data_IF_470889797107
#
_entry.id   IF_470889797107
#
_cell.length_a   1.000
_cell.length_b   1.000
_cell.length_c   1.000
_cell.angle_alpha   90.00
_cell.angle_beta   90.00
_cell.angle_gamma   90.00
#
_symmetry.space_group_name_H-M   'P 1'
#
loop_
_entity.id
_entity.type
_entity.pdbx_description
1 polymer ?
#
# COMPACT_ATOMS: atom_id res chain seq x y z
N UNK A 1 17.25 1.23 -20.94
CA UNK A 1 16.88 -0.40 -20.35
C UNK A 1 15.48 -0.48 -19.71
N UNK A 2 14.91 -1.19 -20.34
CA UNK A 2 13.79 -1.82 -20.50
C UNK A 2 13.21 -2.52 -18.79
N UNK A 3 12.65 -2.09 -17.52
CA UNK A 3 11.90 -2.79 -16.39
C UNK A 3 10.53 -3.38 -16.47
N UNK A 4 10.48 -4.49 -16.37
CA UNK A 4 8.76 -5.30 -16.17
C UNK A 4 8.59 -5.40 -14.55
N UNK A 5 7.57 -4.83 -14.37
CA UNK A 5 6.95 -5.04 -13.38
C UNK A 5 5.80 -6.23 -13.32
N UNK A 6 6.22 -7.27 -11.99
CA UNK A 6 4.90 -8.03 -11.69
C UNK A 6 4.30 -7.89 -10.53
N UNK A 7 3.41 -7.35 -11.00
CA UNK A 7 1.87 -7.15 -9.62
C UNK A 7 1.02 -6.90 -10.24
N UNK A 8 -0.05 -7.75 -8.80
CA UNK A 8 -1.33 -7.60 -8.99
C UNK A 8 -2.51 -8.02 -7.71
N UNK A 9 -3.87 -7.67 -8.09
CA UNK A 9 -4.56 -8.53 -7.83
C UNK A 9 -5.51 -7.56 -6.46
N UNK A 10 -4.70 -6.74 -5.81
CA UNK A 10 -4.90 -5.71 -5.16
C UNK A 10 -3.78 -4.49 -5.14
N UNK A 11 -4.84 -3.07 -4.69
CA UNK A 11 -4.23 -2.05 -4.30
C UNK A 11 -2.95 -1.66 -3.62
N UNK A 12 -2.75 -2.57 -2.31
CA UNK A 12 -1.67 -3.11 -1.54
C UNK A 12 -0.30 -3.29 -2.44
N UNK A 13 -0.34 -4.35 -3.78
CA UNK A 13 0.71 -4.78 -4.34
C UNK A 13 0.95 -4.34 -5.44
N UNK A 14 -0.02 -3.20 -6.03
CA UNK A 14 0.05 -2.44 -7.20
C UNK A 14 0.35 -0.69 -7.15
N UNK A 15 -0.14 -0.51 -6.23
CA UNK A 15 0.31 1.26 -5.64
C UNK A 15 1.74 0.91 -5.31
N UNK A 16 2.58 0.07 -4.30
CA UNK A 16 3.93 0.49 -4.44
C UNK A 16 4.73 0.07 -5.87
N UNK A 17 4.45 -0.72 -6.37
CA UNK A 17 4.62 -0.91 -7.80
C UNK A 17 4.73 -0.04 -8.43
N UNK A 18 3.70 0.84 -8.54
CA UNK A 18 3.80 2.13 -9.19
C UNK A 18 4.27 3.36 -9.04
N UNK A 19 4.58 3.29 -7.16
CA UNK A 19 5.56 4.25 -6.80
C UNK A 19 7.13 3.87 -7.32
N UNK A 20 7.30 2.92 -7.11
CA UNK A 20 8.95 3.03 -7.56
C UNK A 20 8.94 3.03 -8.87
N UNK A 21 7.96 2.61 -9.81
CA UNK A 21 7.98 2.51 -11.68
C UNK A 21 8.11 4.57 -11.77
N UNK A 22 7.32 5.09 -11.19
CA UNK A 22 7.01 6.62 -10.80
C UNK A 22 8.46 7.46 -10.52
N UNK A 23 8.86 6.42 -8.96
CA UNK A 23 10.74 7.03 -9.08
C UNK A 23 11.87 6.58 -9.94
N UNK A 24 11.43 5.17 -10.47
CA UNK A 24 12.53 4.94 -11.89
C UNK A 24 12.18 6.21 -12.56
N UNK A 25 11.22 6.48 -13.48
CA UNK A 25 11.00 7.64 -14.46
C UNK A 25 11.61 8.84 -14.21
N UNK A 26 11.56 9.51 -12.61
CA UNK A 26 12.17 10.64 -12.06
C UNK A 26 14.05 10.66 -12.23
N UNK A 27 14.17 9.51 -11.62
CA UNK A 27 15.54 9.13 -11.92
C UNK A 27 16.54 8.93 -12.83
N UNK A 28 15.93 8.49 -13.84
CA UNK A 28 16.34 8.15 -15.65
C UNK A 28 15.13 8.21 -16.64
N UNK A 29 14.67 9.13 -17.43
CA UNK A 29 13.28 9.36 -18.21
C UNK A 29 13.62 7.95 -19.53
N UNK A 30 15.04 7.82 -19.44
CA UNK A 30 15.61 6.51 -21.04
C UNK A 30 14.74 5.72 -20.25
N UNK A 31 14.72 4.99 -19.32
CA UNK A 31 14.01 3.65 -18.99
C UNK A 31 12.81 3.39 -19.16
N UNK A 32 12.64 2.58 -19.61
CA UNK A 32 10.99 1.82 -20.59
C UNK A 32 10.64 1.11 -19.24
N UNK A 33 9.61 0.84 -19.00
CA UNK A 33 8.75 0.21 -17.87
C UNK A 33 7.40 -0.05 -18.62
N UNK A 34 7.12 -1.69 -18.47
CA UNK A 34 6.12 -2.21 -18.84
C UNK A 34 5.38 -2.93 -17.31
N UNK A 35 4.45 -3.20 -17.22
CA UNK A 35 3.40 -4.55 -16.47
C UNK A 35 2.68 -5.57 -16.72
N UNK A 36 3.23 -6.52 -15.68
CA UNK A 36 2.35 -7.91 -16.00
C UNK A 36 1.57 -7.66 -14.67
N UNK A 37 0.17 -8.41 -15.24
CA UNK A 37 -0.83 -8.43 -14.67
C UNK A 37 -1.89 -9.56 -15.14
N UNK A 38 -2.78 -9.24 -14.16
CA UNK A 38 -4.21 -9.80 -14.54
C UNK A 38 -5.12 -9.10 -15.13
N UNK A 39 -6.45 -9.67 -16.24
CA UNK A 39 -7.14 -8.65 -16.74
C UNK A 39 -8.43 -8.62 -15.47
N UNK A 40 -8.53 -9.43 -14.38
CA UNK A 40 -9.26 -8.77 -13.53
C UNK A 40 -9.25 -8.46 -12.21
N UNK A 41 -8.14 -8.02 -12.12
CA UNK A 41 -7.62 -7.31 -11.21
C UNK A 41 -7.28 -5.62 -11.21
N UNK A 42 -7.18 -4.95 -10.14
CA UNK A 42 -7.16 -3.74 -10.02
C UNK A 42 -5.92 -3.20 -11.22
N UNK A 43 -5.15 -3.88 -11.20
CA UNK A 43 -3.84 -3.53 -12.03
C UNK A 43 -4.07 -3.13 -13.78
N UNK A 44 -5.07 -3.60 -14.11
CA UNK A 44 -5.91 -3.85 -14.97
C UNK A 44 -6.42 -2.13 -15.98
N UNK A 45 -7.04 -1.24 -14.72
CA UNK A 45 -7.59 0.05 -13.91
C UNK A 45 -6.23 0.89 -13.81
N UNK A 46 -5.43 0.34 -12.92
CA UNK A 46 -4.77 1.48 -12.14
C UNK A 46 -3.17 1.50 -13.16
N UNK A 47 -2.86 1.29 -13.59
CA UNK A 47 -1.65 0.70 -14.20
C UNK A 47 -1.61 1.78 -15.70
N UNK A 48 -2.40 1.45 -16.51
CA UNK A 48 -2.58 2.44 -17.52
C UNK A 48 -3.59 4.04 -17.14
N UNK A 49 -3.75 3.97 -16.42
CA UNK A 49 -4.36 5.29 -15.59
C UNK A 49 -3.02 5.97 -15.32
N UNK A 50 -2.15 5.40 -14.66
CA UNK A 50 -0.41 5.59 -14.27
C UNK A 50 0.12 6.05 -15.73
N UNK A 51 -0.81 5.41 -16.74
CA UNK A 51 0.63 6.13 -18.27
C UNK A 51 1.47 4.83 -18.69
N UNK A 52 1.49 3.64 -17.80
CA UNK A 52 2.06 2.37 -18.66
C UNK A 52 1.74 1.49 -18.64
N UNK A 53 1.89 0.77 -20.19
CA UNK A 53 1.72 -0.91 -20.65
C UNK A 53 1.66 -1.87 -19.37
N UNK A 54 0.28 -2.73 -19.73
CA UNK A 54 0.08 -3.61 -18.96
C UNK A 54 0.28 -4.27 -19.96
N UNK A 55 0.81 -5.71 -20.31
CA UNK A 55 0.32 -7.01 -20.57
C UNK A 55 -0.59 -7.99 -19.41
N UNK A 56 -1.27 -8.70 -19.62
CA UNK A 56 -2.58 -9.22 -19.03
C UNK A 56 -2.43 -10.46 -19.45
N UNK A 57 -2.63 -11.30 -18.10
CA UNK A 57 -2.25 -12.81 -18.15
C UNK A 57 -3.67 -13.55 -17.49
N UNK A 58 -3.23 -14.71 -17.78
CA UNK A 58 -4.55 -15.27 -17.38
C UNK A 58 -4.72 -15.34 -15.34
N UNK A 59 -5.36 -14.74 -14.59
CA UNK A 59 -5.23 -14.86 -13.35
C UNK A 59 -5.83 -16.33 -12.87
N UNK A 60 -4.58 -16.66 -12.33
CA UNK A 60 -4.42 -18.40 -11.66
C UNK A 60 -4.29 -18.33 -10.45
N UNK A 61 -5.36 -18.34 -9.71
CA UNK A 61 -5.43 -18.47 -8.63
C UNK A 61 -5.26 -19.81 -7.44
N UNK A 62 -3.61 -19.47 -7.10
CA UNK A 62 -3.42 -20.79 -6.18
C UNK A 62 -4.33 -21.34 -5.27
N UNK A 63 -4.47 -22.41 -5.41
CA UNK A 63 -5.48 -22.99 -4.53
C UNK A 63 -4.70 -22.98 -2.58
N UNK A 64 -5.79 -22.70 -1.59
CA UNK A 64 -5.24 -22.91 -0.29
C UNK A 64 -5.29 -24.26 -0.26
N UNK A 65 -5.47 -25.42 -0.56
CA UNK A 65 -5.15 -27.12 -0.58
C UNK A 65 -5.52 -27.54 -1.77
N UNK A 66 -4.04 -28.47 -1.31
CA UNK A 66 -4.34 -29.72 -2.75
C UNK A 66 -5.16 -29.86 -3.17
N UNK A 67 -5.67 -29.88 -4.50
CA UNK A 67 -7.33 -30.01 -5.24
C UNK A 67 -6.83 -30.48 -6.57
N UNK A 68 -7.85 -31.75 -7.23
CA UNK A 68 -8.06 -31.96 -8.94
C UNK A 68 -7.62 -30.07 -9.45
N UNK A 69 -7.82 -28.97 -8.59
CA UNK A 69 -7.96 -27.95 -9.82
C UNK A 69 -6.58 -27.59 -9.36
N UNK A 70 -5.57 -27.92 -9.17
CA UNK A 70 -4.01 -27.46 -9.26
C UNK A 70 -3.72 -28.09 -11.09
N UNK A 71 -4.18 -29.43 -10.99
CA UNK A 71 -3.95 -30.28 -12.87
C UNK A 71 -4.59 -29.39 -13.43
N UNK A 72 -5.85 -28.49 -13.51
CA UNK A 72 -6.68 -27.67 -14.22
C UNK A 72 -5.95 -26.53 -14.56
N UNK A 73 -5.15 -25.93 -13.37
CA UNK A 73 -4.43 -24.92 -13.40
C UNK A 73 -2.93 -24.88 -14.35
N UNK A 74 -2.13 -25.85 -14.55
CA UNK A 74 -1.17 -26.32 -15.38
C UNK A 74 -1.26 -25.38 -16.61
N UNK A 75 -2.48 -25.74 -17.63
CA UNK A 75 -2.78 -25.60 -18.74
C UNK A 75 -2.45 -23.70 -18.55
N UNK A 76 -3.19 -22.95 -18.03
CA UNK A 76 -3.64 -21.67 -18.10
C UNK A 76 -2.21 -21.20 -17.42
N UNK A 77 -1.62 -21.42 -16.22
CA UNK A 77 -0.30 -20.99 -15.76
C UNK A 77 0.89 -21.05 -17.05
N UNK A 78 0.86 -22.40 -17.78
CA UNK A 78 1.88 -22.39 -18.85
C UNK A 78 1.93 -21.38 -19.71
N UNK A 79 0.30 -20.98 -20.37
CA UNK A 79 0.26 -20.15 -21.18
C UNK A 79 0.40 -18.87 -20.82
N UNK A 80 0.21 -18.28 -19.33
CA UNK A 80 0.80 -16.74 -18.68
C UNK A 80 1.98 -17.01 -18.36
N UNK A 81 2.71 -18.19 -18.38
CA UNK A 81 4.01 -17.79 -18.20
C UNK A 81 4.73 -17.69 -20.12
N UNK A 82 3.89 -18.38 -21.15
CA UNK A 82 4.44 -17.76 -21.72
C UNK A 82 4.52 -16.78 -22.64
N UNK A 83 3.34 -16.11 -22.12
CA UNK A 83 2.66 -14.55 -23.11
C UNK A 83 4.01 -13.42 -21.87
N UNK A 84 4.24 -13.67 -20.57
CA UNK A 84 5.24 -13.06 -20.11
C UNK A 84 6.58 -13.41 -20.64
N UNK A 85 6.85 -14.66 -20.78
CA UNK A 85 8.69 -15.19 -21.60
C UNK A 85 8.71 -13.94 -22.84
N UNK A 86 7.65 -13.85 -23.65
CA UNK A 86 7.33 -13.27 -24.99
C UNK A 86 7.83 -11.91 -25.26
N UNK A 87 7.13 -11.99 -23.80
CA UNK A 87 7.36 -10.29 -23.46
C UNK A 87 8.67 -9.97 -23.07
N UNK A 88 8.86 -10.27 -21.88
CA UNK A 88 10.38 -10.33 -21.67
C UNK A 88 11.60 -10.02 -22.86
N UNK A 89 11.05 -11.12 -23.67
CA UNK A 89 12.13 -11.29 -25.02
C UNK A 89 11.91 -10.04 -25.81
N UNK A 90 10.82 -9.93 -26.29
CA UNK A 90 10.55 -8.78 -27.25
C UNK A 90 10.70 -7.28 -26.51
N UNK A 91 11.03 -6.62 -25.20
CA UNK A 91 11.32 -6.05 -24.55
C UNK A 91 12.54 -5.68 -24.67
N UNK A 92 13.50 -7.31 -24.57
CA UNK A 92 14.77 -7.15 -24.35
C UNK A 92 14.53 -7.08 -22.22
N UNK A 93 13.80 -7.60 -21.91
CA UNK A 93 13.64 -6.98 -20.42
C UNK A 93 15.24 -7.20 -19.15
N UNK A 94 15.53 -5.91 -19.16
CA UNK A 94 17.11 -6.27 -18.34
C UNK A 94 16.71 -6.43 -16.52
N UNK A 95 15.49 -6.42 -16.06
CA UNK A 95 15.20 -6.14 -14.58
C UNK A 95 13.87 -6.61 -14.57
N UNK A 96 13.05 -8.00 -14.19
CA UNK A 96 12.01 -8.04 -13.58
C UNK A 96 11.92 -7.59 -11.82
N UNK A 97 10.86 -6.83 -11.73
CA UNK A 97 10.48 -6.29 -10.24
C UNK A 97 9.06 -7.16 -9.84
N UNK A 98 8.78 -7.50 -8.56
CA UNK A 98 7.82 -8.21 -8.01
C UNK A 98 7.34 -7.58 -6.98
N UNK A 99 6.37 -7.41 -6.61
CA UNK A 99 5.66 -6.72 -5.68
C UNK A 99 4.73 -7.46 -4.88
N UNK A 100 4.29 -8.99 -5.38
CA UNK A 100 3.13 -9.94 -5.21
C UNK A 100 2.25 -9.82 -5.73
N UNK A 101 1.16 -10.96 -5.35
CA UNK A 101 -0.42 -11.16 -6.00
C UNK A 101 -0.27 -12.16 -6.69
N UNK A 102 -1.02 -13.07 -7.21
CA UNK A 102 -1.04 -14.41 -7.72
C UNK A 102 -0.48 -14.36 -9.47
N UNK A 103 -1.37 -12.75 -9.68
CA UNK A 103 -1.14 -12.29 -11.30
C UNK A 103 1.00 -11.97 -11.30
N UNK A 104 1.77 -12.11 -10.72
CA UNK A 104 2.81 -11.09 -10.54
C UNK A 104 3.83 -13.05 -10.63
N UNK A 105 3.45 -13.76 -10.41
CA UNK A 105 3.95 -15.14 -10.63
C UNK A 105 4.32 -15.49 -11.85
N UNK A 106 3.80 -15.69 -12.77
CA UNK A 106 4.09 -15.71 -14.67
C UNK A 106 5.34 -15.01 -14.62
N UNK A 107 5.18 -13.66 -14.30
CA UNK A 107 6.92 -12.83 -14.34
C UNK A 107 7.73 -13.41 -13.54
N UNK A 108 7.84 -13.98 -12.75
CA UNK A 108 8.30 -14.55 -12.04
C UNK A 108 9.56 -15.85 -12.05
N UNK A 109 8.01 -16.91 -12.61
CA UNK A 109 8.45 -18.13 -13.56
C UNK A 109 9.29 -17.80 -14.71
N UNK A 110 8.79 -16.12 -15.65
CA UNK A 110 9.20 -16.35 -16.74
C UNK A 110 10.74 -15.39 -17.00
N UNK A 111 10.72 -14.90 -15.59
CA UNK A 111 12.39 -14.39 -15.56
C UNK A 111 13.51 -15.26 -15.22
N UNK A 112 13.20 -16.33 -13.90
CA UNK A 112 13.96 -17.39 -14.22
C UNK A 112 14.12 -18.19 -14.81
N UNK A 113 13.52 -18.44 -15.61
CA UNK A 113 13.51 -19.59 -17.14
C UNK A 113 14.52 -18.85 -18.34
N UNK A 114 14.24 -17.60 -17.87
CA UNK A 114 15.09 -16.52 -19.03
C UNK A 114 16.45 -15.72 -18.32
N UNK A 115 16.95 -16.26 -17.11
CA UNK A 115 18.05 -15.65 -16.72
C UNK A 115 17.96 -14.29 -16.42
N UNK A 116 16.43 -13.56 -16.52
CA UNK A 116 17.02 -12.08 -15.90
C UNK A 116 16.52 -12.15 -14.82
N UNK A 117 17.12 -11.17 -14.06
CA UNK A 117 17.22 -10.53 -12.75
C UNK A 117 15.88 -10.13 -12.60
N UNK A 118 15.57 -10.97 -11.20
CA UNK A 118 14.07 -11.00 -10.66
C UNK A 118 14.48 -10.02 -9.30
N UNK A 119 13.95 -9.23 -8.85
CA UNK A 119 13.93 -8.24 -7.41
C UNK A 119 12.67 -8.03 -7.02
N UNK A 120 12.96 -8.97 -5.81
CA UNK A 120 11.49 -9.00 -4.57
C UNK A 120 10.99 -8.32 -4.07
N UNK A 121 10.03 -7.45 -3.53
CA UNK A 121 9.54 -6.23 -2.75
C UNK A 121 8.51 -6.88 -2.08
N UNK A 122 8.90 -7.46 -0.59
CA UNK A 122 7.31 -7.87 0.44
C UNK A 122 7.03 -6.32 1.35
N UNK A 123 5.85 -6.11 1.06
CA UNK A 123 4.96 -4.74 1.52
C UNK A 123 4.74 -5.40 2.95
N UNK A 124 3.88 -6.10 3.24
CA UNK A 124 3.49 -6.91 4.41
C UNK A 124 4.35 -7.40 5.41
N UNK A 125 4.26 -7.22 7.17
CA UNK A 125 4.88 -7.99 7.96
C UNK A 125 4.74 -9.69 7.77
N UNK A 126 4.13 -10.21 7.25
CA UNK A 126 3.97 -11.42 6.86
C UNK A 126 4.24 -11.97 5.11
N UNK A 127 5.18 -12.56 4.88
CA UNK A 127 5.13 -12.74 3.04
C UNK A 127 3.86 -13.42 2.78
N UNK A 128 3.51 -13.06 1.41
CA UNK A 128 2.67 -13.57 0.61
C UNK A 128 2.91 -14.71 -0.05
N UNK A 129 2.61 -15.53 -0.40
CA UNK A 129 3.16 -16.87 -1.07
C UNK A 129 3.88 -16.33 -2.26
N UNK A 130 3.09 -15.82 -3.39
CA UNK A 130 3.80 -15.37 -4.42
C UNK A 130 5.33 -14.55 -4.11
N UNK A 131 5.39 -14.08 -3.19
CA UNK A 131 6.85 -13.19 -2.75
C UNK A 131 7.86 -14.40 -2.04
N UNK A 132 7.47 -15.39 -1.40
CA UNK A 132 7.79 -16.54 -0.80
C UNK A 132 8.63 -17.02 -2.16
N UNK A 133 7.77 -17.58 -3.40
CA UNK A 133 7.92 -18.12 -4.17
C UNK A 133 9.14 -17.47 -5.00
N UNK A 134 8.88 -16.23 -4.97
CA UNK A 134 10.12 -15.32 -5.87
C UNK A 134 11.13 -15.28 -5.16
N UNK A 135 11.33 -15.25 -3.70
CA UNK A 135 12.20 -14.89 -3.18
C UNK A 135 13.31 -16.30 -3.31
N UNK A 136 12.47 -17.58 -3.52
CA UNK A 136 13.43 -18.86 -3.93
C UNK A 136 14.29 -18.92 -5.08
N UNK A 137 13.66 -18.05 -6.12
CA UNK A 137 13.91 -17.57 -7.72
C UNK A 137 14.80 -17.09 -7.48
N UNK A 138 15.10 -15.57 -6.62
CA UNK A 138 15.64 -14.35 -6.35
C UNK A 138 16.81 -14.39 -5.25
N UNK A 139 18.27 -13.89 -6.21
CA UNK A 139 18.86 -13.39 -4.54
C UNK A 139 19.15 -11.97 -4.42
N UNK A 140 18.17 -11.30 -4.93
CA UNK A 140 17.39 -10.17 -4.98
C UNK A 140 16.03 -9.70 -4.30
N UNK A 141 16.79 -9.79 -2.60
CA UNK A 141 14.84 -9.40 -1.94
C UNK A 141 15.11 -7.90 -0.82
N UNK A 142 13.57 -7.32 -1.46
CA UNK A 142 13.60 -6.27 -0.10
C UNK A 142 12.55 -6.87 0.51
N UNK A 143 12.35 -5.93 1.60
CA UNK A 143 10.97 -6.04 2.44
C UNK A 143 10.83 -4.85 3.13
N UNK A 144 9.71 -4.47 4.04
CA UNK A 144 9.45 -3.20 4.84
C UNK A 144 9.80 -3.66 6.07
N UNK A 145 9.42 -4.86 6.83
CA UNK A 145 10.08 -5.60 7.77
C UNK A 145 10.85 -6.10 7.65
N UNK A 146 12.35 -6.01 7.99
CA UNK A 146 13.43 -7.08 8.31
C UNK A 146 12.99 -8.91 8.56
N UNK A 147 13.52 -9.79 7.76
CA UNK A 147 13.37 -11.00 8.50
C UNK A 147 12.12 -11.70 7.68
N UNK A 148 11.62 -11.42 6.93
CA UNK A 148 10.13 -11.20 6.39
C UNK A 148 10.07 -12.47 4.64
N UNK A 149 11.36 -11.80 4.10
CA UNK A 149 11.88 -12.47 3.45
C UNK A 149 13.29 -13.10 3.66
N UNK A 150 13.78 -14.53 3.12
CA UNK A 150 15.46 -14.69 3.27
C UNK A 150 16.03 -13.66 2.90
N UNK A 151 17.17 -13.25 3.54
CA UNK A 151 18.20 -12.26 2.92
C UNK A 151 17.93 -11.14 2.40
N UNK A 152 16.52 -10.37 2.66
CA UNK A 152 15.81 -9.31 2.34
C UNK A 152 16.34 -8.52 3.00
N UNK A 153 16.70 -7.22 2.17
CA UNK A 153 17.11 -6.10 2.25
C UNK A 153 16.05 -5.00 2.97
N UNK A 154 16.44 -4.50 4.01
CA UNK A 154 15.13 -3.34 4.50
C UNK A 154 15.24 -2.38 3.23
N UNK A 155 14.16 -1.84 2.86
CA UNK A 155 13.86 -0.99 1.60
C UNK A 155 12.44 0.06 1.87
N UNK A 156 11.82 -0.48 2.81
CA UNK A 156 11.03 0.38 3.70
C UNK A 156 9.90 0.62 2.45
N UNK A 157 8.66 1.09 2.61
CA UNK A 157 7.59 1.07 1.70
C UNK A 157 7.47 1.87 0.46
N UNK A 158 7.47 2.05 -0.90
CA UNK A 158 7.53 3.22 -1.70
C UNK A 158 6.36 3.58 -2.00
N UNK A 159 6.04 4.62 -1.38
CA UNK A 159 4.86 5.53 -1.43
C UNK A 159 5.28 6.91 -2.78
N UNK A 160 3.80 7.38 -3.16
CA UNK A 160 3.60 8.53 -3.53
C UNK A 160 4.19 9.78 -2.91
N UNK A 161 4.80 10.51 -4.00
CA UNK A 161 5.52 12.05 -3.64
C UNK A 161 4.75 12.70 -3.32
N UNK A 162 3.30 12.70 -3.12
CA UNK A 162 2.45 13.76 -3.08
C UNK A 162 2.47 13.55 -1.60
N UNK A 163 2.18 11.77 -0.78
CA UNK A 163 2.50 11.66 0.80
C UNK A 163 3.93 12.02 0.83
N UNK A 164 5.29 11.41 0.56
CA UNK A 164 6.41 11.24 0.94
C UNK A 164 7.45 13.23 0.96
N UNK A 165 6.52 13.86 0.34
CA UNK A 165 7.11 15.50 -0.03
C UNK A 165 5.97 16.17 1.59
N UNK A 166 5.12 15.42 1.92
CA UNK A 166 3.78 16.42 2.61
C UNK A 166 4.89 17.13 3.60
N UNK A 167 4.59 18.16 3.75
CA UNK A 167 4.91 18.60 5.18
C UNK A 167 3.49 19.06 5.75
N UNK A 168 2.28 18.19 6.45
CA UNK A 168 1.20 18.50 7.42
C UNK A 168 1.03 19.46 8.21
N UNK A 169 2.21 20.11 8.85
CA UNK A 169 1.88 21.19 9.55
C UNK A 169 2.02 22.61 8.56
N UNK A 170 2.83 22.59 7.56
CA UNK A 170 2.57 23.84 6.69
C UNK A 170 1.14 23.57 5.86
N UNK A 171 0.81 22.21 5.40
CA UNK A 171 -0.03 22.44 4.84
C UNK A 171 -1.53 22.32 4.91
N UNK A 172 -1.28 22.42 6.50
CA UNK A 172 -2.78 21.90 7.36
C UNK A 172 -3.75 23.70 6.99
N UNK A 173 -3.33 24.43 7.06
CA UNK A 173 -3.98 25.57 6.99
C UNK A 173 -4.82 25.74 5.64
N UNK A 174 -4.10 25.65 4.70
CA UNK A 174 -4.57 25.92 3.10
C UNK A 174 -5.60 24.31 2.72
N UNK A 175 -5.43 22.88 3.70
CA UNK A 175 -5.85 22.04 3.58
C UNK A 175 -7.67 22.19 4.32
N UNK A 176 -7.21 22.60 5.60
CA UNK A 176 -8.40 22.77 6.60
C UNK A 176 -9.81 23.96 5.81
N UNK A 177 -8.89 25.44 5.04
CA UNK A 177 -9.85 26.30 4.74
C UNK A 177 -10.59 25.44 3.33
N UNK A 178 -10.20 24.54 2.57
CA UNK A 178 -10.40 23.85 1.38
C UNK A 178 -12.30 23.15 2.02
N UNK A 179 -11.75 22.51 3.55
CA UNK A 179 -12.50 21.60 3.51
C UNK A 179 -13.77 22.25 4.30
N UNK A 180 -13.75 24.10 4.30
CA UNK A 180 -14.68 24.19 5.24
C UNK A 180 -14.46 24.42 6.92
N UNK A 181 -13.27 23.45 7.30
CA UNK A 181 -12.95 23.26 8.90
C UNK A 181 -12.22 24.48 9.20
N UNK A 182 -12.88 24.82 10.41
CA UNK A 182 -12.74 25.80 11.29
C UNK A 182 -10.49 25.72 12.05
N UNK A 183 -9.48 26.43 12.00
CA UNK A 183 -8.62 26.02 12.13
C UNK A 183 -8.36 25.30 13.39
N UNK A 184 -8.83 25.61 14.55
CA UNK A 184 -8.33 24.69 16.19
C UNK A 184 -9.60 23.61 16.11
N UNK A 185 -10.59 23.31 15.10
CA UNK A 185 -11.17 22.15 15.14
C UNK A 185 -10.12 21.51 15.30
N UNK A 186 -10.57 20.30 16.21
CA UNK A 186 -10.39 18.41 16.30
C UNK A 186 -10.68 17.48 15.24
N UNK A 187 -10.16 17.06 14.54
CA UNK A 187 -10.28 16.49 13.11
C UNK A 187 -10.49 14.89 13.40
N UNK A 188 -10.98 14.01 13.02
CA UNK A 188 -10.89 12.43 13.04
C UNK A 188 -11.19 12.01 11.87
N UNK A 189 -10.09 11.73 10.93
CA UNK A 189 -10.19 11.35 10.10
C UNK A 189 -10.49 9.78 9.72
N UNK A 190 -11.34 9.11 9.19
CA UNK A 190 -12.01 7.67 9.26
C UNK A 190 -11.64 7.17 7.49
N UNK A 191 -11.16 6.28 7.06
CA UNK A 191 -11.34 5.58 5.99
C UNK A 191 -10.79 3.73 5.89
N UNK A 192 -11.96 3.34 5.32
CA UNK A 192 -11.15 2.02 5.18
C UNK A 192 -10.59 1.81 3.93
N UNK A 193 -10.54 2.10 2.98
CA UNK A 193 -9.76 1.69 1.85
C UNK A 193 -11.02 2.02 1.04
N UNK A 194 -10.56 2.05 -0.51
CA UNK A 194 -11.49 2.27 -1.96
C UNK A 194 -12.60 2.00 -1.32
N UNK A 195 -13.00 0.28 -1.02
CA UNK A 195 -14.38 -0.07 -0.95
C UNK A 195 -14.86 0.49 0.40
N UNK A 196 -13.99 1.28 1.46
CA UNK A 196 -14.90 1.36 2.88
C UNK A 196 -14.69 0.13 3.40
N UNK A 197 -15.02 0.64 4.81
CA UNK A 197 -14.80 -0.93 5.95
C UNK A 197 -16.59 -0.68 6.57
N UNK A 198 -17.29 -1.59 6.34
CA UNK A 198 -18.37 -1.69 6.69
C UNK A 198 -18.93 -1.55 8.24
N UNK A 199 -18.44 -2.32 9.10
CA UNK A 199 -17.75 -2.15 10.51
C UNK A 199 -17.11 -0.80 10.74
N UNK A 200 -16.46 0.05 10.38
CA UNK A 200 -15.82 0.93 10.87
C UNK A 200 -17.15 2.30 10.36
N UNK A 201 -17.60 2.12 9.33
CA UNK A 201 -18.80 2.76 8.96
C UNK A 201 -20.17 2.67 9.91
N UNK A 202 -20.19 1.94 10.16
CA UNK A 202 -21.31 1.00 11.31
C UNK A 202 -21.02 1.49 12.69
N UNK A 203 -19.94 1.31 13.14
CA UNK A 203 -19.48 2.02 14.52
C UNK A 203 -19.56 3.42 14.18
N UNK A 204 -19.06 4.02 13.36
CA UNK A 204 -18.50 5.63 13.22
C UNK A 204 -20.78 6.56 13.36
N UNK A 205 -21.18 5.64 12.16
CA UNK A 205 -22.90 6.66 12.29
C UNK A 205 -23.64 6.00 13.62
N UNK A 206 -23.47 5.51 14.50
CA UNK A 206 -23.53 4.99 15.97
C UNK A 206 -23.14 6.29 17.02
N UNK A 207 -21.77 6.49 16.77
CA UNK A 207 -21.23 7.20 17.52
C UNK A 207 -21.30 8.87 17.23
N UNK A 208 -21.22 9.46 16.23
CA UNK A 208 -21.30 10.81 15.51
C UNK A 208 -21.97 11.56 16.35
N UNK A 209 -23.20 11.28 16.57
CA UNK A 209 -23.86 12.72 17.22
C UNK A 209 -22.70 12.86 18.43
N UNK A 210 -22.28 11.74 19.46
CA UNK A 210 -21.82 12.35 20.43
C UNK A 210 -20.52 12.87 19.95
N UNK A 211 -19.18 12.67 18.89
CA UNK A 211 -18.16 12.51 18.67
C UNK A 211 -18.29 14.52 18.00
N UNK A 212 -19.31 14.86 17.48
CA UNK A 212 -19.99 16.45 16.95
C UNK A 212 -20.46 17.06 18.14
N UNK A 213 -21.22 16.99 18.95
CA UNK A 213 -20.87 17.24 19.87
C UNK A 213 -19.77 17.43 21.16
N UNK A 214 -19.07 16.55 21.38
CA UNK A 214 -17.44 17.01 21.61
C UNK A 214 -16.87 18.18 21.11
N UNK A 215 -17.23 18.36 20.14
CA UNK A 215 -17.10 19.40 19.17
C UNK A 215 -15.97 18.76 17.85
N UNK A 216 -15.70 17.86 18.06
CA UNK A 216 -15.12 16.83 16.50
C UNK A 216 -15.72 16.84 15.41
N UNK A 217 -14.79 17.58 14.81
CA UNK A 217 -15.15 16.87 13.08
C UNK A 217 -14.48 15.87 12.48
N UNK A 218 -15.61 15.84 11.47
CA UNK A 218 -15.23 14.07 10.95
C UNK A 218 -15.07 13.98 9.52
N UNK A 219 -14.01 13.81 8.94
CA UNK A 219 -13.99 13.70 7.51
C UNK A 219 -13.75 11.84 6.76
N UNK A 220 -14.52 11.96 6.57
CA UNK A 220 -15.50 10.27 6.32
C UNK A 220 -15.49 9.61 5.11
N UNK A 221 -14.15 8.81 4.35
CA UNK A 221 -14.34 8.10 2.96
C UNK A 221 -15.31 6.63 3.45
N UNK A 222 -16.07 6.86 3.10
CA UNK A 222 -17.23 5.55 3.60
C UNK A 222 -17.24 4.40 2.16
N UNK A 223 -16.53 5.00 0.98
CA UNK A 223 -15.93 3.87 0.03
C UNK A 223 -17.18 3.53 -1.14
N UNK A 224 -16.43 3.68 -1.99
CA UNK A 224 -17.90 3.93 -3.36
C UNK A 224 -18.63 2.88 -3.94
N UNK A 225 -18.88 1.65 -2.47
CA UNK A 225 -20.02 0.85 -2.51
C UNK A 225 -20.72 0.88 -1.89
N UNK A 226 -20.60 1.81 -0.53
CA UNK A 226 -21.68 1.88 0.05
C UNK A 226 -22.69 3.28 -0.13
N UNK A 227 -23.92 3.03 1.14
CA UNK A 227 -24.79 4.10 0.39
C UNK A 227 -24.11 5.53 1.15
N UNK A 228 -24.38 6.60 1.07
CA UNK A 228 -23.97 7.95 1.22
C UNK A 228 -25.03 8.12 2.49
N UNK A 229 -24.24 8.22 3.69
CA UNK A 229 -24.13 8.85 4.49
C UNK A 229 -25.49 10.60 4.68
N UNK A 230 -26.18 11.24 5.23
CA UNK A 230 -26.06 12.10 5.68
C UNK A 230 -25.25 13.27 6.15
N UNK A 231 -25.31 14.57 5.22
CA UNK A 231 -24.28 15.50 5.83
C UNK A 231 -25.29 15.96 6.95
N UNK A 232 -24.64 16.71 7.79
CA UNK A 232 -24.65 17.45 8.74
C UNK A 232 -23.39 18.39 9.48
N UNK A 233 -23.56 19.40 10.26
CA UNK A 233 -22.75 20.23 10.20
C UNK A 233 -21.12 19.32 10.99
N UNK A 234 -20.02 19.69 10.82
CA UNK A 234 -18.93 19.29 11.19
C UNK A 234 -18.49 17.65 10.91
N UNK A 235 -19.33 17.14 9.91
CA UNK A 235 -19.35 15.53 9.39
C UNK A 235 -19.47 16.11 7.58
N UNK A 236 -18.37 15.32 7.06
CA UNK A 236 -17.84 15.55 5.89
C UNK A 236 -17.85 14.28 5.26
N UNK A 237 -18.92 13.48 4.99
CA UNK A 237 -18.61 12.02 3.87
C UNK A 237 -18.26 12.32 2.72
N UNK A 238 -17.14 11.26 2.31
CA UNK A 238 -16.94 11.13 0.31
C UNK A 238 -16.98 9.89 0.32
N UNK A 239 -17.70 9.74 -0.55
CA UNK A 239 -17.22 7.91 -1.51
C UNK A 239 -15.68 8.09 -1.35
N UNK A 240 -14.78 8.50 -1.71
CA UNK A 240 -13.47 8.39 -1.94
C UNK A 240 -12.54 9.34 -1.81
N UNK A 241 -11.77 9.76 -1.46
CA UNK A 241 -11.02 10.70 -0.91
C UNK A 241 -9.31 10.47 -2.07
N UNK A 242 -9.65 11.25 -3.06
CA UNK A 242 -8.40 11.09 -4.48
C UNK A 242 -7.03 11.87 -3.63
N UNK A 243 -7.01 13.38 -2.92
CA UNK A 243 -6.34 13.40 -2.43
C UNK A 243 -5.86 13.00 -0.80
N UNK A 244 -5.43 11.67 -0.86
CA UNK A 244 -5.06 11.48 0.77
C UNK A 244 -3.70 12.48 1.53
N UNK A 245 -3.02 13.29 0.92
CA UNK A 245 -1.91 13.93 1.13
C UNK A 245 -2.86 15.59 1.99
N UNK A 246 -3.90 15.56 1.14
CA UNK A 246 -4.84 16.60 1.54
C UNK A 246 -5.32 15.95 3.47
N UNK A 247 -6.27 15.32 3.03
CA UNK A 247 -7.03 14.58 3.93
C UNK A 247 -5.83 14.27 4.87
N UNK A 248 -4.45 13.70 5.10
CA UNK A 248 -3.67 14.07 6.15
C UNK A 248 -3.51 14.95 6.83
N UNK A 249 -3.25 16.28 5.82
CA UNK A 249 -2.75 17.44 6.42
C UNK A 249 -3.89 18.10 7.24
N UNK A 250 -5.40 17.71 6.57
CA UNK A 250 -6.59 18.04 7.49
C UNK A 250 -6.80 17.67 9.63
N UNK A 251 -6.19 16.27 8.88
CA UNK A 251 -6.76 15.53 10.42
C UNK A 251 -5.65 15.66 11.32
N UNK A 252 -5.79 14.99 12.70
CA UNK A 252 -5.52 15.17 14.04
C UNK A 252 -5.31 14.01 14.53
N UNK A 253 -6.05 12.93 14.05
CA UNK A 253 -5.99 11.20 14.52
C UNK A 253 -6.56 10.75 13.36
N UNK A 254 -6.09 9.76 12.73
CA UNK A 254 -6.67 8.56 12.25
C UNK A 254 -7.62 7.60 12.67
N UNK A 255 -8.92 7.03 11.87
CA UNK A 255 -9.31 5.99 12.10
C UNK A 255 -9.57 5.07 11.46
N UNK A 256 -8.74 3.54 11.12
CA UNK A 256 -8.44 3.06 9.48
C UNK A 256 -8.54 1.87 9.78
N UNK A 257 -8.41 0.47 8.09
CA UNK A 257 -8.20 0.08 8.49
C UNK A 257 -6.20 -0.65 8.49
N UNK A 258 -5.84 -1.72 8.90
CA UNK A 258 -4.14 -1.08 9.29
C UNK A 258 -3.28 -1.95 8.11
N UNK A 259 -3.64 -1.52 6.74
CA UNK A 259 -2.87 -2.18 5.64
C UNK A 259 -1.77 -1.63 5.22
N UNK A 260 -0.80 -2.69 5.09
CA UNK A 260 0.64 -1.96 5.42
C UNK A 260 0.71 -0.76 4.40
N UNK A 261 0.50 -0.24 3.04
CA UNK A 261 0.41 0.95 2.47
C UNK A 261 -0.12 2.02 3.44
N UNK A 262 -1.01 2.13 4.31
CA UNK A 262 -1.80 2.92 4.67
C UNK A 262 -0.77 2.84 6.57
N UNK A 263 -0.07 1.95 7.29
CA UNK A 263 0.50 2.18 8.43
C UNK A 263 1.31 3.20 7.96
N UNK A 264 2.54 2.57 6.64
CA UNK A 264 3.67 3.35 6.26
C UNK A 264 3.58 4.90 5.78
N UNK A 265 2.35 5.35 5.43
CA UNK A 265 1.69 6.67 4.89
C UNK A 265 1.58 7.31 6.23
N UNK A 266 0.44 6.62 7.06
CA UNK A 266 0.44 7.76 8.47
C UNK A 266 1.88 7.58 9.12
N UNK A 267 2.65 7.20 9.35
CA UNK A 267 3.93 7.05 9.91
C UNK A 267 4.94 7.85 9.39
N UNK A 268 5.04 8.21 7.88
CA UNK A 268 5.71 8.54 6.93
C UNK A 268 5.24 10.48 7.36
N UNK A 269 3.62 10.75 7.57
CA UNK A 269 3.29 11.76 7.54
C UNK A 269 2.95 12.45 9.29
N UNK A 270 3.81 11.46 10.02
CA UNK A 270 3.45 11.44 12.04
C UNK A 270 2.08 11.95 11.91
N UNK A 271 0.70 11.04 11.33
CA UNK A 271 -0.37 11.03 11.59
C UNK A 271 -1.03 10.28 12.56
N UNK A 272 -0.86 10.09 13.94
CA UNK A 272 -1.39 9.10 14.72
C UNK A 272 -2.81 8.22 13.88
N UNK A 273 -2.55 7.47 15.05
CA UNK A 273 -4.00 6.51 14.12
C UNK A 273 -4.40 5.34 15.24
N UNK A 274 -5.75 5.11 15.32
CA UNK A 274 -6.73 3.94 16.18
C UNK A 274 -6.64 2.92 14.40
N UNK A 275 -5.80 2.10 14.58
CA UNK A 275 -5.69 0.86 13.57
C UNK A 275 -7.03 -0.03 13.93
N UNK A 276 -7.49 -0.69 12.98
CA UNK A 276 -8.40 -1.58 13.34
C UNK A 276 -8.48 -2.87 11.86
N UNK A 277 -7.45 -3.75 12.29
CA UNK A 277 -6.38 -4.74 11.98
C UNK A 277 -8.05 -5.39 11.55
N UNK A 278 -8.33 -5.68 9.67
CA UNK A 278 -9.36 -6.83 9.51
C UNK A 278 -9.29 -7.90 9.43
N UNK A 279 -9.89 -8.62 9.95
CA UNK A 279 -9.78 -9.92 10.73
C UNK A 279 -9.91 -11.68 9.59
N UNK A 280 -9.38 -11.33 8.49
CA UNK A 280 -9.36 -11.73 7.52
C UNK A 280 -7.67 -11.75 6.91
N UNK A 281 -8.03 -13.61 5.89
CA UNK A 281 -6.14 -13.34 5.34
C UNK A 281 -5.49 -14.12 6.85
N UNK A 282 -3.94 -13.45 6.42
CA UNK A 282 -3.20 -14.65 7.77
C UNK A 282 -3.11 -13.58 8.94
N UNK A 283 -3.97 -12.37 9.15
CA UNK A 283 -3.87 -11.38 10.03
C UNK A 283 -2.76 -10.78 10.40
N UNK A 284 -2.27 -10.58 8.97
CA UNK A 284 -1.13 -9.39 8.33
C UNK A 284 -1.41 -8.14 8.93
N UNK A 285 -2.89 -6.98 8.58
CA UNK A 285 -2.69 -6.03 9.46
C UNK A 285 -2.67 -5.92 10.53
N UNK A 286 -2.80 -6.87 11.50
CA UNK A 286 -2.10 -6.33 13.26
C UNK A 286 -0.38 -6.16 12.94
N UNK A 287 0.46 -7.33 12.20
CA UNK A 287 1.34 -6.79 12.78
C UNK A 287 2.11 -5.99 11.67
N UNK A 288 1.34 -5.42 10.89
CA UNK A 288 1.83 -4.20 10.08
C UNK A 288 1.82 -2.60 11.08
N UNK A 289 0.65 -2.83 12.26
CA UNK A 289 0.68 -2.26 13.01
C UNK A 289 1.16 -1.81 14.32
N UNK A 290 1.81 -3.26 14.48
CA UNK A 290 2.31 -3.12 15.80
C UNK A 290 3.54 -2.90 16.12
N UNK A 291 4.52 -2.01 14.96
CA UNK A 291 5.81 -1.44 15.27
C UNK A 291 5.54 -0.07 15.73
N UNK A 292 4.44 0.32 14.96
CA UNK A 292 4.18 2.12 15.59
C UNK A 292 3.43 1.79 16.39
N UNK A 293 2.36 1.16 16.92
CA UNK A 293 1.64 1.17 18.08
C UNK A 293 2.50 0.83 19.26
N UNK A 294 3.56 0.04 19.47
CA UNK A 294 4.18 -0.46 20.77
C UNK A 294 5.19 0.65 20.52
N UNK A 295 5.29 1.73 19.99
CA UNK A 295 6.53 2.81 19.88
C UNK A 295 5.65 4.27 20.72
N UNK A 296 4.26 3.64 20.82
CA UNK A 296 2.85 4.72 21.25
C UNK A 296 2.75 5.25 20.19
N UNK A 297 2.92 5.38 18.38
CA UNK A 297 2.41 6.14 17.34
C UNK A 297 1.02 6.23 17.37
N UNK A 298 0.20 5.21 17.88
CA UNK A 298 -1.16 4.68 17.99
C UNK A 298 -1.63 3.65 18.95
N UNK A 299 -3.19 3.29 18.69
CA UNK A 299 -3.73 2.45 19.36
C UNK A 299 -4.29 1.37 18.50
N UNK A 300 -4.08 0.20 19.07
CA UNK A 300 -4.88 -0.97 17.93
C UNK A 300 -5.89 -1.10 18.94
N UNK A 301 -7.16 -1.48 17.78
CA UNK A 301 -8.57 -1.65 18.43
C UNK A 301 -8.64 -2.94 17.74
N UNK A 302 -9.26 -4.02 18.02
CA UNK A 302 -9.72 -5.40 17.24
C UNK A 302 -11.36 -4.88 16.95
N UNK A 303 -11.37 -5.56 15.54
CA UNK A 303 -13.06 -5.55 15.03
C UNK A 303 -13.96 -5.77 15.15
N UNK A 304 -13.76 -6.64 16.84
CA UNK A 304 -15.08 -7.28 17.59
C UNK A 304 -14.90 -6.31 18.56
N UNK A 305 -14.11 -5.03 19.43
CA UNK A 305 -13.76 -4.66 19.86
C UNK A 305 -14.17 -2.93 19.83
N UNK A 306 -14.10 -2.76 18.33
CA UNK A 306 -14.28 -1.52 17.29
C UNK A 306 -16.32 -1.41 17.94
N UNK A 307 -16.57 -0.78 18.99
CA UNK A 307 -18.25 -0.67 19.56
C UNK A 307 -18.14 0.95 19.39
N UNK A 308 -19.34 1.37 19.09
CA UNK A 308 -19.66 2.77 18.88
C UNK A 308 -19.31 3.53 20.73
N UNK A 309 -19.34 2.67 21.70
CA UNK A 309 -18.91 2.95 22.87
C UNK A 309 -17.15 3.65 22.81
N UNK A 310 -16.92 2.15 22.31
CA UNK A 310 -15.19 2.84 22.31
C UNK A 310 -15.02 4.38 21.25
N UNK A 311 -15.98 4.27 20.60
CA UNK A 311 -15.53 5.27 19.82
C UNK A 311 -15.63 7.07 20.83
N UNK A 312 -16.99 6.96 21.03
CA UNK A 312 -17.09 8.09 21.81
C UNK A 312 -16.29 7.79 23.21
N UNK A 313 -15.61 7.21 24.00
CA UNK A 313 -14.83 7.10 24.77
C UNK A 313 -13.60 7.60 24.27
N UNK A 314 -12.93 6.99 23.83
CA UNK A 314 -11.39 6.66 23.27
C UNK A 314 -10.87 7.97 22.36
N UNK A 315 -12.03 8.19 20.97
CA UNK A 315 -11.64 9.20 20.24
C UNK A 315 -11.49 10.40 20.82
N UNK A 316 -12.47 11.04 21.83
CA UNK A 316 -12.41 12.10 22.29
C UNK A 316 -10.73 12.53 23.91
N UNK A 317 -10.79 11.17 23.99
CA UNK A 317 -9.77 11.29 24.98
C UNK A 317 -8.02 11.40 24.49
N UNK A 318 -8.41 10.34 23.68
CA UNK A 318 -7.19 11.19 22.60
C UNK A 318 -7.11 12.99 21.90
N UNK A 319 -8.08 13.28 21.09
CA UNK A 319 -8.18 14.74 20.34
C UNK A 319 -8.20 15.42 21.41
N UNK A 320 -8.89 15.47 23.04
CA UNK A 320 -8.86 16.47 23.59
C UNK A 320 -7.39 16.81 24.34
N UNK A 321 -6.32 15.48 24.29
CA UNK A 321 -5.58 15.51 24.71
C UNK A 321 -3.92 15.97 24.23
N UNK A 322 -3.79 17.34 23.83
CA UNK A 322 -2.61 18.26 22.87
C UNK A 322 -1.33 17.13 23.20
N UNK A 323 -0.94 16.95 24.24
CA UNK A 323 0.25 16.36 24.81
C UNK A 323 0.55 15.25 24.09
N UNK A 324 -0.62 14.48 24.82
CA UNK A 324 -0.52 12.56 23.83
C UNK A 324 -0.45 13.10 22.64
N UNK A 325 -1.56 13.96 21.80
CA UNK A 325 -1.84 13.90 20.30
C UNK A 325 0.17 13.89 19.36
N UNK A 326 0.92 14.88 20.26
CA UNK A 326 1.95 15.51 20.14
C UNK A 326 2.82 14.15 20.02
N UNK A 327 2.75 13.59 21.19
CA UNK A 327 3.80 12.49 21.88
C UNK A 327 3.07 11.34 20.60
N UNK A 328 2.28 10.74 20.11
CA UNK A 328 1.58 9.91 19.27
C UNK A 328 2.41 10.49 18.33
N UNK A 329 2.24 11.89 17.86
CA UNK A 329 2.80 12.12 15.99
C UNK A 329 4.24 11.88 16.41
N UNK A 330 4.91 12.39 17.21
CA UNK A 330 6.57 12.08 16.76
C UNK A 330 6.75 10.60 17.05
N UNK A 331 6.23 9.56 17.83
CA UNK A 331 6.40 8.24 17.67
C UNK A 331 5.74 7.90 16.55
N UNK A 332 5.04 8.48 15.73
CA UNK A 332 4.71 7.73 14.59
C UNK A 332 5.45 8.47 13.52
N UNK A 333 5.80 8.92 13.67
CA UNK A 333 7.01 9.66 12.43
C UNK A 333 8.37 9.39 12.83
N UNK A 334 8.97 8.35 13.70
CA UNK A 334 10.20 7.66 13.93
C UNK A 334 10.01 6.69 12.90
N UNK A 335 8.77 5.89 12.54
CA UNK A 335 8.94 5.05 11.90
C UNK A 335 8.83 5.28 10.20
N UNK A 336 8.35 6.46 9.91
CA UNK A 336 8.30 7.37 8.63
C UNK A 336 9.52 7.52 7.77
N UNK A 337 9.45 6.26 6.75
CA UNK A 337 10.34 6.31 5.53
C UNK A 337 9.95 6.66 4.09
N UNK A 338 10.47 7.80 4.35
CA UNK A 338 9.98 8.89 3.24
C UNK A 338 11.02 8.55 1.64
N UNK A 339 11.96 8.39 1.56
CA UNK A 339 12.68 7.69 0.33
C UNK A 339 12.80 6.55 0.12
N UNK A 340 12.10 5.39 0.40
CA UNK A 340 12.06 4.00 -0.16
C UNK A 340 11.83 4.03 -1.50
N UNK A 341 10.94 4.92 -1.90
CA UNK A 341 10.81 4.52 -3.74
C UNK A 341 12.12 5.33 -4.47
N UNK A 342 12.82 6.16 -3.78
CA UNK A 342 14.07 6.32 -4.68
C UNK A 342 15.14 5.15 -4.20
N UNK A 343 15.48 4.87 -2.91
CA UNK A 343 15.95 3.83 -3.05
C UNK A 343 15.82 2.39 -3.65
N UNK A 344 15.05 2.22 -3.64
CA UNK A 344 14.05 0.87 -4.36
C UNK A 344 14.88 1.17 -5.69
N UNK A 345 14.37 2.78 -6.35
CA UNK A 345 14.39 2.94 -7.73
C UNK A 345 16.02 2.88 -8.35
N UNK A 346 16.56 3.34 -7.26
CA UNK A 346 18.61 3.22 -7.42
C UNK A 346 18.98 1.28 -7.57
N UNK A 347 18.41 1.08 -6.04
CA UNK A 347 18.69 -0.56 -6.38
C UNK A 347 18.10 -1.67 -7.74
N UNK A 348 17.36 -1.21 -8.08
CA UNK A 348 16.49 -1.80 -9.33
C UNK A 348 17.51 -1.30 -10.36
N UNK A 349 18.03 -0.30 -10.90
CA UNK A 349 19.01 0.24 -11.98
C UNK A 349 20.33 -0.07 -11.61
N UNK A 350 20.51 -0.54 -10.15
CA UNK A 350 22.01 -1.25 -10.31
C UNK A 350 21.92 -2.56 -10.58
N UNK A 351 20.99 -2.88 -9.82
CA UNK A 351 20.83 -4.85 -10.61
C UNK A 351 20.72 -4.72 -12.01
N UNK A 352 19.91 -3.64 -12.68
CA UNK A 352 20.04 -3.96 -14.28
C UNK A 352 21.46 -3.58 -14.56
N UNK A 353 22.39 -2.96 -14.63
CA UNK A 353 23.23 -2.47 -14.85
C UNK A 353 24.41 -3.92 -14.83
N UNK A 354 24.22 -4.33 -13.59
CA UNK A 354 25.01 -5.67 -13.43
C UNK A 354 24.95 -6.62 -14.45
N UNK A 355 23.45 -7.02 -14.57
CA UNK A 355 23.20 -8.05 -15.60
C UNK A 355 23.77 -7.44 -17.33
N UNK A 356 23.73 -5.97 -17.21
CA UNK A 356 24.06 -5.78 -18.92
C UNK A 356 25.62 -6.19 -19.02
N UNK A 357 26.53 -5.39 -18.03
CA UNK A 357 27.92 -5.79 -18.14
C UNK A 357 28.58 -7.60 -18.07
N UNK A 358 27.43 -8.31 -17.57
CA UNK A 358 27.52 -9.95 -17.57
C UNK A 358 27.55 -10.44 -19.40
N UNK A 359 26.17 -10.06 -20.11
CA UNK A 359 25.80 -10.44 -21.16
C UNK A 359 27.17 -9.98 -22.49
N UNK A 360 28.01 -8.92 -21.80
CA UNK A 360 28.58 -8.34 -22.76
C UNK A 360 30.47 -9.17 -22.93
N UNK A 361 30.51 -9.79 -21.29
CA UNK A 361 31.46 -10.54 -21.32
C UNK A 361 32.05 -11.85 -21.57
N UNK A 362 30.34 -12.50 -21.67
CA UNK A 362 30.16 -13.67 -22.63
C UNK A 362 29.75 -13.89 -23.91
N UNK A 363 30.06 -13.08 -24.61
CA UNK A 363 29.94 -12.70 -25.95
C UNK A 363 31.18 -12.05 -26.67
#
# INVERSE_FOLDING_TARGET
MHIVFAAGGTAGHIEPALNTADALRRLDSTVSISFIGSERGLESELVPARGYPLITTAAVPFPRRVSADLLRMWPALNSSVRTARDHLRSTQARVVVGFGGYAAVPGYLAAWRQGVPLVIHEANATAGLANKLGARLSSHTASVVPGVLPNSRRMGMPMRRAITSLDRQSARKGARERWGIPSEARVLLVFGGSQGAARLNSALEQALPDLLSAGIFVVHSYGTRNQEPAAQPGYFPVPYIADMAEAYAVADLALTRAGAMTCAELAAVGLPAAYVPLPIGNGEQRFNALPVVSAGGGVLVSDEDLTPEWLRTVIPEILHDEQRLLSMSHAAAEFGDRDADERMARWILSVGEMSGNRGNAAA
#
